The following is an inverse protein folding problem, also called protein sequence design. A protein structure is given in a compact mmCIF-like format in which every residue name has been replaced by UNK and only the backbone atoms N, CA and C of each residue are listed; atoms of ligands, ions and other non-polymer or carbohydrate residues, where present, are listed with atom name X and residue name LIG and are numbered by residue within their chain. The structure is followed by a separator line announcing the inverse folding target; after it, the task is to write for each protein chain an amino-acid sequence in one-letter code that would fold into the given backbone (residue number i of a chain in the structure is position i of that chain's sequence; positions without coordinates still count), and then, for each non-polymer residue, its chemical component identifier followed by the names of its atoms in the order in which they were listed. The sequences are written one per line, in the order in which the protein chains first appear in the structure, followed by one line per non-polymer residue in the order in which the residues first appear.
data_IF_355698065081
#
_entry.id   IF_355698065081
#
_cell.length_a   1.000
_cell.length_b   1.000
_cell.length_c   1.000
_cell.angle_alpha   90.00
_cell.angle_beta   90.00
_cell.angle_gamma   90.00
#
_symmetry.space_group_name_H-M   'P 1'
#
loop_
_entity.id
_entity.type
_entity.pdbx_description
1 polymer ?
#
# COMPACT_ATOMS: atom_id res chain seq x y z
N UNK A 1 -19.60 -22.52 -60.84
CA UNK A 1 -20.38 -21.20 -59.80
C UNK A 1 -20.19 -20.38 -59.32
N UNK A 2 -21.09 -19.53 -59.31
CA UNK A 2 -21.41 -17.81 -59.40
C UNK A 2 -20.30 -17.42 -58.15
N UNK A 3 -19.53 -17.22 -58.20
CA UNK A 3 -18.67 -16.26 -57.22
C UNK A 3 -19.36 -14.87 -56.91
N UNK A 4 -20.51 -13.99 -57.51
CA UNK A 4 -20.69 -12.66 -57.20
C UNK A 4 -20.63 -12.53 -56.04
N UNK A 5 -21.17 -13.10 -54.89
CA UNK A 5 -21.29 -13.30 -53.63
C UNK A 5 -19.95 -12.85 -53.05
N UNK A 6 -18.93 -12.66 -53.14
CA UNK A 6 -17.46 -12.62 -53.23
C UNK A 6 -17.17 -11.22 -52.83
N UNK A 7 -17.95 -10.49 -53.76
CA UNK A 7 -17.41 -8.75 -54.07
C UNK A 7 -18.36 -8.40 -53.55
N UNK A 8 -19.68 -8.44 -52.79
CA UNK A 8 -19.85 -7.39 -51.82
C UNK A 8 -19.00 -7.30 -50.71
N UNK A 9 -19.34 -9.01 -49.88
CA UNK A 9 -17.76 -9.25 -48.69
C UNK A 9 -16.75 -8.91 -48.88
N UNK A 10 -15.81 -9.13 -49.83
CA UNK A 10 -14.76 -8.21 -49.74
C UNK A 10 -14.92 -6.84 -50.04
N UNK A 11 -15.79 -5.99 -50.45
CA UNK A 11 -15.74 -4.27 -50.11
C UNK A 11 -15.89 -4.31 -48.38
N UNK A 12 -16.96 -4.93 -47.62
CA UNK A 12 -17.43 -5.42 -46.43
C UNK A 12 -15.83 -5.03 -45.52
N UNK A 13 -14.81 -6.35 -45.70
CA UNK A 13 -13.82 -6.01 -45.19
C UNK A 13 -12.87 -5.82 -45.93
N UNK A 14 -13.17 -5.02 -46.80
CA UNK A 14 -12.30 -3.79 -47.19
C UNK A 14 -12.37 -2.18 -46.01
N UNK A 15 -13.92 -2.19 -46.31
CA UNK A 15 -14.64 -1.30 -45.62
C UNK A 15 -13.93 -1.38 -44.23
N UNK A 16 -14.10 -2.61 -43.10
CA UNK A 16 -13.48 -2.61 -41.69
C UNK A 16 -12.52 -2.41 -41.31
N UNK A 17 -11.83 -3.22 -42.55
CA UNK A 17 -9.96 -2.83 -42.60
C UNK A 17 -10.01 -1.38 -42.82
N UNK A 18 -10.38 -0.68 -43.26
CA UNK A 18 -10.18 0.92 -43.95
C UNK A 18 -10.36 1.34 -42.16
N UNK A 19 -11.83 0.91 -41.70
CA UNK A 19 -11.65 1.67 -40.42
C UNK A 19 -11.20 1.10 -38.88
N UNK A 20 -10.73 0.25 -38.92
CA UNK A 20 -9.70 0.02 -38.16
C UNK A 20 -8.32 0.40 -38.06
N UNK A 21 -7.75 0.42 -39.29
CA UNK A 21 -6.86 1.42 -39.62
C UNK A 21 -6.71 3.08 -39.02
N UNK A 22 -8.12 3.60 -39.24
CA UNK A 22 -8.41 5.01 -38.96
C UNK A 22 -8.60 4.73 -37.04
N UNK A 23 -9.05 4.08 -36.52
CA UNK A 23 -9.64 3.87 -34.87
C UNK A 23 -7.74 3.93 -34.73
N UNK A 24 -7.24 2.78 -35.53
CA UNK A 24 -5.62 2.46 -34.74
C UNK A 24 -5.41 4.37 -34.68
N UNK A 25 -4.95 4.53 -35.99
CA UNK A 25 -3.87 5.96 -36.06
C UNK A 25 -4.71 7.34 -35.60
N UNK A 26 -5.77 6.99 -34.74
CA UNK A 26 -6.41 7.86 -33.58
C UNK A 26 -6.31 7.90 -32.20
N UNK A 27 -6.01 6.53 -32.15
CA UNK A 27 -5.64 5.86 -30.76
C UNK A 27 -4.53 5.90 -30.43
N UNK A 28 -3.51 6.44 -31.17
CA UNK A 28 -1.83 7.08 -30.67
C UNK A 28 -2.20 7.96 -29.79
N UNK A 29 -2.30 7.80 -28.26
CA UNK A 29 -2.37 8.87 -27.63
C UNK A 29 -0.55 9.96 -27.95
N UNK A 30 -0.36 10.63 -28.48
CA UNK A 30 0.54 11.25 -28.27
C UNK A 30 1.48 11.21 -26.71
N UNK A 31 1.93 10.79 -26.19
CA UNK A 31 2.79 10.39 -25.22
C UNK A 31 3.45 11.85 -24.47
N UNK A 32 3.99 12.65 -25.68
CA UNK A 32 4.90 13.85 -25.53
C UNK A 32 3.62 15.12 -25.85
N UNK A 33 2.38 14.75 -26.32
CA UNK A 33 1.14 16.03 -26.44
C UNK A 33 0.06 15.72 -24.31
N UNK A 34 0.12 14.46 -24.16
CA UNK A 34 -0.16 14.41 -22.34
C UNK A 34 0.41 15.09 -21.73
N UNK A 35 1.66 14.42 -21.98
CA UNK A 35 3.10 15.43 -20.96
C UNK A 35 3.18 16.65 -21.24
N UNK A 36 3.13 17.68 -22.41
CA UNK A 36 2.97 18.92 -22.38
C UNK A 36 1.45 19.59 -22.10
N UNK A 37 0.32 18.50 -22.18
CA UNK A 37 -1.18 19.48 -21.42
C UNK A 37 -1.22 19.19 -20.04
N UNK A 38 -0.34 18.47 -19.49
CA UNK A 38 -0.09 18.06 -18.37
C UNK A 38 0.92 19.33 -17.42
N UNK A 39 1.86 19.50 -18.47
CA UNK A 39 2.86 20.98 -17.40
C UNK A 39 2.32 21.68 -17.64
N UNK A 40 1.41 22.20 -19.33
CA UNK A 40 0.54 23.67 -19.16
C UNK A 40 -0.25 23.39 -18.31
N UNK A 41 -0.91 22.66 -18.19
CA UNK A 41 -1.85 22.19 -17.08
C UNK A 41 -1.63 22.56 -15.00
N UNK A 42 -0.42 22.29 -14.97
CA UNK A 42 0.25 22.27 -13.94
C UNK A 42 0.66 23.68 -13.40
N UNK A 43 1.20 24.09 -14.61
CA UNK A 43 1.72 25.63 -14.99
C UNK A 43 0.34 26.95 -14.60
N UNK A 44 -0.56 26.52 -14.98
CA UNK A 44 -1.88 27.59 -15.09
C UNK A 44 -2.36 26.60 -13.76
N UNK A 45 -2.10 25.90 -12.73
CA UNK A 45 -2.91 25.89 -11.92
C UNK A 45 -1.83 25.75 -10.75
N UNK A 46 -0.83 25.57 -10.56
CA UNK A 46 0.02 26.12 -9.91
C UNK A 46 1.03 27.32 -10.14
N UNK A 47 0.32 28.08 -10.63
CA UNK A 47 0.36 29.46 -10.85
C UNK A 47 -0.12 30.86 -9.75
N UNK A 48 0.79 30.55 -8.57
CA UNK A 48 0.66 31.92 -8.12
C UNK A 48 1.81 32.28 -7.85
N UNK A 49 1.85 33.39 -9.21
CA UNK A 49 2.71 34.38 -9.34
C UNK A 49 2.35 35.01 -10.42
N UNK A 50 1.55 36.15 -10.62
CA UNK A 50 1.37 36.39 -11.78
C UNK A 50 2.29 37.58 -12.77
N UNK A 51 1.66 37.21 -14.03
CA UNK A 51 1.93 38.43 -15.12
C UNK A 51 0.51 38.72 -15.79
N UNK A 52 -0.52 39.42 -15.05
CA UNK A 52 -1.56 39.95 -15.62
C UNK A 52 -1.98 40.64 -15.36
N UNK A 53 -1.56 41.90 -15.19
CA UNK A 53 -1.90 43.65 -15.18
C UNK A 53 -2.48 43.87 -16.23
N UNK A 54 -3.82 43.34 -16.53
CA UNK A 54 -4.83 44.34 -17.28
C UNK A 54 -5.86 43.98 -16.67
N UNK A 55 -6.86 44.87 -16.14
CA UNK A 55 -7.97 44.63 -15.28
C UNK A 55 -9.09 44.46 -16.49
N UNK A 56 -10.27 43.64 -16.19
CA UNK A 56 -11.83 43.65 -17.04
C UNK A 56 -12.58 43.15 -15.50
N UNK A 57 -13.17 44.09 -15.62
CA UNK A 57 -14.90 43.76 -14.34
C UNK A 57 -15.82 43.35 -14.84
N UNK A 58 -16.01 41.96 -14.60
CA UNK A 58 -17.01 41.21 -14.12
C UNK A 58 -17.33 40.18 -13.21
N UNK A 59 -17.81 40.94 -12.29
CA UNK A 59 -17.77 40.01 -10.84
C UNK A 59 -19.06 39.16 -11.13
N UNK A 60 -19.05 37.57 -11.32
CA UNK A 60 -19.82 36.83 -11.33
C UNK A 60 -19.83 36.42 -9.75
N UNK A 61 -20.37 36.50 -8.48
CA UNK A 61 -20.28 35.20 -7.58
C UNK A 61 -20.01 33.93 -7.45
N UNK A 62 -18.72 33.30 -7.47
CA UNK A 62 -18.57 32.38 -7.68
C UNK A 62 -18.96 31.62 -6.62
N UNK A 63 -19.70 30.61 -5.85
CA UNK A 63 -20.25 29.90 -4.62
C UNK A 63 -18.84 29.82 -3.94
N UNK A 64 -18.36 30.05 -2.66
CA UNK A 64 -17.54 29.76 -2.20
C UNK A 64 -17.39 28.28 -1.78
N UNK A 65 -17.72 27.13 -2.25
CA UNK A 65 -18.06 25.99 -1.83
C UNK A 65 -17.46 25.03 -3.06
N UNK A 66 -16.49 25.82 -4.15
CA UNK A 66 -15.52 24.85 -4.23
C UNK A 66 -14.54 24.18 -3.82
N UNK A 67 -14.71 23.10 -2.87
CA UNK A 67 -13.45 22.21 -2.35
C UNK A 67 -12.25 22.25 -3.44
N UNK A 68 -11.36 22.33 -2.77
CA UNK A 68 -9.88 22.53 -3.62
C UNK A 68 -9.57 21.47 -4.16
N UNK A 69 -10.13 20.75 -4.65
CA UNK A 69 -9.76 18.95 -5.54
C UNK A 69 -8.36 19.02 -5.71
N UNK A 70 -7.44 20.51 -5.67
CA UNK A 70 -5.95 20.23 -6.07
C UNK A 70 -5.81 20.20 -4.86
N UNK A 71 -5.92 20.55 -3.30
CA UNK A 71 -5.14 20.39 -2.04
C UNK A 71 -5.34 19.06 -1.74
N UNK A 72 -6.51 18.73 -2.00
CA UNK A 72 -6.88 16.59 -1.58
C UNK A 72 -5.90 16.20 -2.17
N UNK A 73 -5.88 16.02 -3.42
CA UNK A 73 -4.79 15.13 -4.34
C UNK A 73 -3.54 15.42 -4.36
N UNK A 74 -2.99 17.02 -3.75
CA UNK A 74 -1.41 16.72 -3.29
C UNK A 74 -1.31 16.35 -1.77
N UNK A 75 -1.99 16.50 -1.03
CA UNK A 75 -2.50 16.01 0.49
C UNK A 75 -1.66 14.11 0.22
N UNK A 76 -2.57 13.72 -1.02
CA UNK A 76 -2.68 12.41 -0.79
C UNK A 76 -1.57 11.65 -1.22
N UNK A 77 -0.76 12.57 -2.17
CA UNK A 77 0.58 12.59 -2.86
C UNK A 77 1.75 12.58 -2.34
N UNK A 78 1.79 13.75 -1.11
CA UNK A 78 2.79 13.75 -0.62
C UNK A 78 3.10 12.66 0.50
N UNK A 79 1.54 12.33 1.26
CA UNK A 79 1.74 11.05 2.10
C UNK A 79 1.96 9.85 1.61
N UNK A 80 1.40 9.43 0.21
CA UNK A 80 1.82 8.21 -0.61
C UNK A 80 3.69 8.55 -0.67
N UNK A 81 4.35 9.34 -1.13
CA UNK A 81 5.30 10.25 -1.05
C UNK A 81 6.44 9.29 0.20
N UNK A 82 5.86 10.24 1.34
CA UNK A 82 6.13 9.72 2.82
C UNK A 82 6.12 8.19 2.95
N UNK A 83 5.27 7.74 3.15
CA UNK A 83 5.21 6.26 3.06
C UNK A 83 6.43 5.68 2.04
N UNK A 84 6.62 5.75 0.72
CA UNK A 84 7.28 5.10 0.18
C UNK A 84 9.20 5.48 0.80
N UNK A 85 8.97 6.47 1.71
CA UNK A 85 10.29 6.94 1.83
C UNK A 85 10.95 6.39 3.71
N UNK A 86 9.49 5.82 3.54
CA UNK A 86 9.71 4.60 5.06
C UNK A 86 9.68 3.09 4.32
N UNK A 87 9.15 3.19 3.43
CA UNK A 87 9.55 1.74 2.97
C UNK A 87 11.06 1.60 2.66
N UNK A 88 11.65 2.56 1.96
CA UNK A 88 12.99 2.82 1.40
C UNK A 88 13.78 2.71 2.59
N UNK A 89 13.24 3.21 3.45
CA UNK A 89 14.47 2.90 4.80
C UNK A 89 14.36 1.53 5.61
N UNK A 90 13.16 1.16 5.50
CA UNK A 90 12.72 0.00 5.95
C UNK A 90 13.51 -1.11 5.07
N UNK A 91 13.90 -1.08 3.64
CA UNK A 91 14.31 -2.18 3.22
C UNK A 91 15.69 -2.11 3.06
N UNK A 92 16.49 -0.98 2.90
CA UNK A 92 17.57 -0.88 3.41
C UNK A 92 18.10 -1.40 4.79
N UNK A 93 17.80 -0.93 5.57
CA UNK A 93 17.64 -1.86 7.14
C UNK A 93 17.81 -3.36 6.44
N UNK A 94 16.92 -3.81 6.29
CA UNK A 94 16.75 -5.01 5.68
C UNK A 94 17.67 -5.92 4.86
N UNK A 95 18.34 -5.19 3.96
CA UNK A 95 19.37 -5.39 3.11
C UNK A 95 20.87 -5.55 4.02
N UNK A 96 20.97 -4.79 4.72
CA UNK A 96 22.30 -4.45 5.44
C UNK A 96 22.39 -5.15 6.11
N UNK A 97 21.08 -5.71 7.10
CA UNK A 97 20.96 -7.12 7.99
C UNK A 97 21.23 -8.50 7.78
N UNK A 98 21.12 -8.68 5.74
CA UNK A 98 20.76 -9.88 5.33
C UNK A 98 19.19 -10.49 5.37
N UNK A 99 18.23 -9.55 6.15
CA UNK A 99 16.84 -10.07 6.72
C UNK A 99 16.32 -10.23 5.70
N UNK A 100 16.27 -10.55 4.18
CA UNK A 100 15.24 -10.47 3.18
C UNK A 100 14.37 -11.72 2.52
N UNK A 101 15.42 -12.96 3.56
CA UNK A 101 14.05 -14.37 3.51
C UNK A 101 13.45 -14.16 4.21
N UNK A 102 12.95 -13.18 5.51
CA UNK A 102 12.58 -12.79 6.86
C UNK A 102 11.03 -11.51 6.65
N UNK A 103 11.85 -10.63 5.89
CA UNK A 103 10.95 -9.48 5.82
C UNK A 103 10.42 -8.94 4.48
N UNK A 104 9.61 -8.79 4.82
CA UNK A 104 9.10 -8.41 3.06
C UNK A 104 8.26 -7.24 3.40
N UNK A 105 8.42 -5.88 2.82
CA UNK A 105 7.93 -4.83 2.48
C UNK A 105 6.99 -4.57 1.48
N UNK A 106 5.57 -4.13 1.66
CA UNK A 106 4.58 -3.82 0.00
C UNK A 106 4.08 -2.30 0.45
N UNK A 107 3.96 -1.58 -0.34
CA UNK A 107 2.90 -0.37 -0.57
C UNK A 107 1.70 -0.47 -1.37
N UNK A 108 0.66 -0.42 -1.00
CA UNK A 108 -0.04 -0.91 -0.57
C UNK A 108 -1.50 0.25 -0.27
N UNK A 109 -2.70 0.03 -0.97
CA UNK A 109 -3.47 1.43 -1.12
C UNK A 109 -4.36 1.66 0.86
N UNK A 110 -3.99 0.25 1.71
CA UNK A 110 -4.30 0.50 3.15
C UNK A 110 -3.05 1.06 3.70
N UNK A 111 -1.29 1.35 2.88
CA UNK A 111 -0.54 1.49 3.36
C UNK A 111 0.56 0.87 3.27
N UNK A 112 1.49 0.83 3.91
CA UNK A 112 2.87 0.07 4.26
C UNK A 112 2.85 -1.05 4.70
N UNK A 113 2.71 -2.28 4.18
CA UNK A 113 2.82 -3.34 4.65
C UNK A 113 4.13 -3.78 4.79
N UNK A 114 4.30 -4.09 6.04
CA UNK A 114 5.97 -4.91 6.57
C UNK A 114 5.10 -6.40 7.24
N UNK A 115 5.93 -7.32 6.49
CA UNK A 115 5.74 -8.71 6.32
C UNK A 115 6.73 -9.48 7.00
N UNK A 116 6.39 -9.59 8.18
CA UNK A 116 7.54 -10.88 9.35
C UNK A 116 7.26 -12.20 10.09
N UNK A 117 8.35 -13.06 9.01
CA UNK A 117 7.89 -14.14 9.36
C UNK A 117 8.08 -14.78 11.20
N UNK A 118 7.36 -15.32 11.40
CA UNK A 118 7.54 -15.62 12.77
C UNK A 118 8.30 -16.62 13.13
N UNK A 119 9.15 -17.38 12.66
CA UNK A 119 10.45 -18.20 12.86
C UNK A 119 11.14 -17.40 13.55
N UNK A 120 11.49 -15.71 12.58
CA UNK A 120 12.42 -15.50 13.68
C UNK A 120 11.86 -14.98 15.11
N UNK A 121 10.74 -13.96 15.06
CA UNK A 121 9.95 -14.00 16.60
C UNK A 121 9.86 -14.75 17.55
N UNK A 122 9.47 -15.31 17.13
CA UNK A 122 8.43 -16.65 17.67
C UNK A 122 9.24 -18.09 18.02
N UNK A 123 9.06 -18.89 18.97
CA UNK A 123 9.20 -20.56 18.97
C UNK A 123 8.07 -21.32 18.77
N UNK A 124 8.03 -21.91 18.07
CA UNK A 124 6.58 -22.87 17.75
C UNK A 124 5.92 -23.43 18.73
N UNK A 125 4.89 -22.74 18.50
CA UNK A 125 3.87 -22.67 19.20
C UNK A 125 3.80 -21.60 20.86
N UNK A 126 4.78 -20.74 21.00
CA UNK A 126 4.79 -19.82 21.62
C UNK A 126 4.86 -18.46 21.05
N UNK A 127 3.87 -17.20 21.86
CA UNK A 127 3.87 -15.90 21.83
C UNK A 127 4.93 -15.10 21.97
N UNK A 128 5.73 -15.53 23.12
CA UNK A 128 6.69 -14.69 23.42
C UNK A 128 7.90 -14.43 22.67
N UNK A 129 8.85 -13.57 22.38
CA UNK A 129 9.60 -12.93 21.54
C UNK A 129 10.60 -13.68 22.03
N UNK A 130 11.30 -13.97 21.08
CA UNK A 130 12.70 -14.96 21.49
C UNK A 130 13.87 -13.89 21.95
N UNK A 131 14.62 -13.85 22.74
CA UNK A 131 15.39 -12.95 23.60
C UNK A 131 16.31 -12.83 22.54
N UNK A 132 16.84 -13.18 21.85
CA UNK A 132 18.18 -13.11 20.64
C UNK A 132 17.59 -11.94 19.43
N UNK A 133 16.34 -11.78 19.37
CA UNK A 133 15.78 -10.97 18.63
C UNK A 133 15.13 -10.05 18.93
N UNK A 134 14.83 -9.44 20.19
CA UNK A 134 14.44 -8.00 20.96
C UNK A 134 15.47 -7.25 20.60
N UNK A 135 16.68 -7.00 20.43
CA UNK A 135 17.16 -5.83 19.67
C UNK A 135 16.82 -5.34 18.33
N UNK A 136 16.49 -6.47 17.31
CA UNK A 136 15.77 -6.65 15.93
C UNK A 136 14.48 -5.96 16.31
N UNK A 137 13.20 -5.77 17.29
CA UNK A 137 12.31 -5.18 17.63
C UNK A 137 12.36 -3.84 17.92
N UNK A 138 13.72 -3.60 18.98
CA UNK A 138 13.71 -2.37 19.15
C UNK A 138 14.25 -1.69 17.56
N UNK A 139 15.17 -1.88 17.41
CA UNK A 139 15.46 -1.42 15.90
C UNK A 139 14.26 -1.37 15.11
N UNK A 140 13.22 -1.92 15.02
CA UNK A 140 11.97 -1.76 13.87
C UNK A 140 10.93 -0.87 14.81
N UNK A 141 10.92 -0.79 15.88
CA UNK A 141 10.34 0.57 16.56
C UNK A 141 10.65 1.71 16.50
N UNK A 142 12.09 1.75 16.25
CA UNK A 142 13.04 2.77 15.99
C UNK A 142 12.73 3.51 14.51
N UNK A 143 12.42 2.64 13.71
CA UNK A 143 12.30 2.70 12.32
C UNK A 143 10.49 3.47 12.04
N UNK A 144 10.16 2.91 13.30
CA UNK A 144 8.75 3.29 12.96
C UNK A 144 7.90 4.56 13.57
N UNK A 145 8.95 5.31 14.16
CA UNK A 145 8.92 6.63 14.50
C UNK A 145 8.98 7.46 13.37
N UNK A 146 7.90 7.85 13.44
CA UNK A 146 7.87 8.98 12.37
C UNK A 146 7.44 10.45 12.81
N UNK A 147 7.85 11.92 11.92
CA UNK A 147 7.82 12.89 12.06
C UNK A 147 6.09 13.20 12.14
N UNK A 148 5.22 12.74 11.43
CA UNK A 148 3.76 12.52 11.21
C UNK A 148 3.27 11.51 11.99
N UNK A 149 2.89 11.39 13.11
CA UNK A 149 2.53 9.94 13.82
C UNK A 149 1.30 9.32 12.59
N UNK A 150 1.29 7.58 12.74
CA UNK A 150 0.98 7.38 11.90
C UNK A 150 0.02 6.15 13.01
N UNK A 151 -1.14 5.45 12.43
CA UNK A 151 -1.85 4.33 12.83
C UNK A 151 -1.23 3.15 12.50
N UNK A 152 -0.56 2.60 14.00
CA UNK A 152 0.48 0.58 13.42
C UNK A 152 -1.10 -0.06 13.68
N UNK A 153 -1.06 -0.85 12.85
CA UNK A 153 -2.10 -1.85 13.09
C UNK A 153 -1.31 -3.10 12.69
N UNK A 154 -0.79 -4.15 13.91
CA UNK A 154 -0.28 -5.47 14.23
C UNK A 154 -1.37 -6.65 13.98
N UNK A 155 -1.04 -7.17 13.07
CA UNK A 155 -1.67 -8.75 12.86
C UNK A 155 -1.07 -9.98 13.05
N UNK A 156 -1.28 -10.89 13.54
CA UNK A 156 -0.97 -12.38 14.23
C UNK A 156 -1.66 -13.31 12.88
N UNK A 157 -1.12 -14.08 12.31
CA UNK A 157 -1.71 -15.08 11.64
C UNK A 157 -0.77 -16.48 11.49
N UNK A 158 -1.49 -17.52 11.08
CA UNK A 158 -0.99 -18.90 11.54
C UNK A 158 -0.72 -19.94 10.28
N UNK A 159 -0.31 -20.84 10.27
CA UNK A 159 -0.95 -22.07 9.50
C UNK A 159 -2.02 -22.76 10.04
N UNK A 160 -2.62 -23.87 8.89
CA UNK A 160 -3.31 -24.51 9.47
C UNK A 160 -3.64 -25.54 10.17
N UNK A 161 -2.19 -25.82 10.72
CA UNK A 161 -1.83 -26.91 11.82
C UNK A 161 -2.39 -26.44 13.13
N UNK A 162 -3.32 -27.60 13.16
CA UNK A 162 -4.30 -27.36 15.03
C UNK A 162 -3.22 -26.60 16.44
N UNK A 163 -3.75 -25.63 16.87
CA UNK A 163 -2.56 -25.17 17.93
C UNK A 163 -3.39 -25.82 19.24
N UNK A 164 -3.28 -26.33 19.98
CA UNK A 164 -3.72 -26.90 20.83
C UNK A 164 -2.73 -27.33 22.28
N UNK A 165 -2.02 -26.53 23.12
CA UNK A 165 -1.21 -26.46 23.85
C UNK A 165 -1.46 -25.87 25.55
N UNK A 166 -1.01 -26.47 26.58
CA UNK A 166 -1.16 -25.82 27.58
C UNK A 166 -1.50 -24.20 27.77
N UNK A 167 -0.87 -23.45 26.96
CA UNK A 167 -0.85 -21.79 26.73
C UNK A 167 -1.86 -21.39 25.93
N UNK A 168 -2.86 -21.90 24.63
CA UNK A 168 -3.25 -22.02 23.39
C UNK A 168 -4.29 -22.82 23.24
N UNK A 169 -5.60 -22.40 23.45
CA UNK A 169 -6.64 -23.42 23.08
C UNK A 169 -6.71 -23.75 21.63
N UNK A 170 -5.81 -22.53 20.52
CA UNK A 170 -6.90 -22.39 19.30
C UNK A 170 -5.57 -21.51 18.30
N UNK A 171 -5.31 -21.41 16.91
CA UNK A 171 -4.35 -21.21 15.98
C UNK A 171 -5.10 -19.12 16.18
N UNK A 172 -6.30 -18.85 16.50
CA UNK A 172 -7.18 -17.80 16.67
C UNK A 172 -6.38 -16.82 18.16
N UNK A 173 -6.53 -17.64 18.81
CA UNK A 173 -5.86 -17.36 20.36
C UNK A 173 -3.82 -17.18 20.20
N UNK A 174 -3.51 -17.79 19.84
CA UNK A 174 -1.93 -17.83 19.63
C UNK A 174 -1.77 -16.75 18.44
N UNK A 175 -2.16 -16.73 17.37
CA UNK A 175 -1.97 -15.24 16.96
C UNK A 175 -2.58 -14.14 17.03
N UNK A 176 -3.48 -13.55 18.34
CA UNK A 176 -3.85 -12.37 18.68
C UNK A 176 -2.75 -12.49 19.44
N UNK A 177 -2.38 -13.18 20.62
CA UNK A 177 -1.16 -13.30 21.31
C UNK A 177 0.07 -12.85 20.60
N UNK A 178 0.11 -13.31 19.55
CA UNK A 178 1.59 -13.05 18.88
C UNK A 178 2.08 -10.87 18.62
N UNK A 179 0.56 -10.84 18.05
CA UNK A 179 0.39 -9.73 17.75
C UNK A 179 0.30 -8.67 18.73
N UNK A 180 -0.11 -8.87 20.00
CA UNK A 180 -0.38 -8.13 21.39
C UNK A 180 1.35 -8.26 22.05
N UNK A 181 1.49 -9.32 22.39
CA UNK A 181 3.40 -9.47 22.41
C UNK A 181 4.41 -8.55 21.62
N UNK A 182 4.54 -8.78 20.10
CA UNK A 182 5.13 -8.14 19.11
C UNK A 182 4.72 -6.19 19.27
N UNK A 183 3.36 -5.60 19.73
CA UNK A 183 3.00 -4.40 20.19
C UNK A 183 3.42 -3.85 21.35
N UNK A 184 3.34 -4.92 22.49
CA UNK A 184 4.12 -4.72 23.68
C UNK A 184 5.58 -3.82 23.35
N UNK A 185 6.18 -4.59 22.40
CA UNK A 185 7.82 -4.48 22.50
C UNK A 185 7.74 -3.01 22.05
N UNK A 186 7.31 -2.64 20.70
CA UNK A 186 7.05 -1.19 20.15
C UNK A 186 6.68 -0.33 21.13
N UNK A 187 5.12 -0.31 22.29
CA UNK A 187 5.24 0.59 23.09
C UNK A 187 6.44 0.43 24.50
N UNK A 188 7.28 -0.33 24.32
CA UNK A 188 9.14 -0.28 24.97
C UNK A 188 9.72 1.38 24.81
N UNK A 189 9.16 1.58 23.91
CA UNK A 189 9.57 3.07 22.84
C UNK A 189 8.59 3.97 23.15
N UNK A 190 9.60 4.66 24.10
CA UNK A 190 8.78 6.14 24.22
C UNK A 190 8.32 7.31 23.36
N UNK A 191 9.45 7.07 21.97
CA UNK A 191 8.40 7.60 20.83
C UNK A 191 7.15 7.76 19.60
N UNK A 192 6.15 6.29 20.55
CA UNK A 192 5.54 5.68 19.98
C UNK A 192 3.88 6.06 20.52
N UNK A 193 3.19 6.35 20.20
CA UNK A 193 2.27 6.93 21.02
C UNK A 193 1.37 5.52 20.75
N UNK A 194 0.95 4.96 22.29
CA UNK A 194 0.10 3.79 21.80
C UNK A 194 -1.39 4.13 22.05
N UNK A 195 -1.97 4.97 21.58
CA UNK A 195 -3.29 5.50 21.23
C UNK A 195 -3.11 5.33 19.53
N UNK A 196 -2.32 5.03 18.32
CA UNK A 196 -1.87 4.91 17.33
C UNK A 196 -1.40 3.22 16.92
N UNK A 197 -1.53 2.52 17.99
CA UNK A 197 -1.29 0.83 18.61
C UNK A 197 -2.35 0.35 18.01
N UNK A 198 -2.44 -1.31 17.23
CA UNK A 198 -4.14 -2.06 17.61
C UNK A 198 -3.16 -3.32 17.23
N UNK A 199 -3.25 -3.78 18.13
CA UNK A 199 -3.47 -5.60 17.60
C UNK A 199 -4.67 -6.47 17.20
N UNK A 200 -4.55 -7.15 16.49
CA UNK A 200 -5.51 -8.32 15.85
C UNK A 200 -4.72 -9.47 15.10
N UNK A 201 -5.79 -10.41 15.47
CA UNK A 201 -5.13 -11.95 15.13
C UNK A 201 -5.91 -12.64 14.02
N UNK A 202 -5.78 -13.35 13.07
CA UNK A 202 -6.67 -14.23 12.00
C UNK A 202 -6.21 -15.40 12.11
N UNK A 203 -5.64 -16.00 13.10
CA UNK A 203 -5.57 -17.90 13.33
C UNK A 203 -4.97 -18.39 11.91
N UNK A 204 -5.58 -19.54 11.28
CA UNK A 204 -5.26 -19.71 10.10
C UNK A 204 -6.16 -19.54 8.79
N UNK A 205 -7.40 -18.28 8.82
CA UNK A 205 -8.16 -18.20 8.10
C UNK A 205 -7.72 -16.96 6.98
N UNK A 206 -6.53 -16.40 7.07
CA UNK A 206 -6.26 -15.39 5.95
C UNK A 206 -5.08 -15.50 5.64
N UNK A 207 -5.06 -17.10 4.92
CA UNK A 207 -3.88 -17.66 4.07
C UNK A 207 -3.33 -16.91 2.90
N UNK A 208 -1.52 -16.77 2.90
CA UNK A 208 -1.35 -16.31 1.71
C UNK A 208 -0.67 -17.17 0.94
N UNK A 209 -0.34 -18.14 1.68
CA UNK A 209 -0.05 -19.44 0.40
C UNK A 209 -0.45 -21.05 0.31
N UNK A 210 -0.73 -21.96 -0.13
CA UNK A 210 -1.11 -23.12 0.50
C UNK A 210 -0.94 -23.95 1.26
N UNK A 211 -1.53 -24.34 2.33
CA UNK A 211 -1.31 -25.34 3.46
C UNK A 211 -0.53 -26.60 3.44
N UNK A 212 -0.23 -27.20 2.09
CA UNK A 212 -0.07 -28.34 2.31
C UNK A 212 1.21 -28.74 2.31
N UNK A 213 2.17 -27.51 1.57
CA UNK A 213 3.68 -27.45 1.56
C UNK A 213 3.88 -26.99 3.22
N UNK A 214 4.96 -27.70 2.84
CA UNK A 214 5.71 -26.93 4.35
C UNK A 214 6.35 -25.71 4.10
N UNK A 215 6.44 -25.18 3.05
CA UNK A 215 6.60 -23.74 2.43
C UNK A 215 6.10 -22.86 2.82
N UNK A 216 4.67 -23.10 1.97
CA UNK A 216 3.27 -22.50 2.05
C UNK A 216 2.90 -22.46 3.94
N UNK A 217 2.84 -23.14 4.80
CA UNK A 217 2.64 -23.14 5.95
C UNK A 217 3.55 -22.36 6.03
N UNK A 218 5.27 -22.11 6.44
CA UNK A 218 6.35 -21.45 6.65
C UNK A 218 5.44 -19.54 6.23
N UNK A 219 5.04 -19.49 5.30
CA UNK A 219 4.83 -18.31 4.65
C UNK A 219 3.27 -17.67 5.17
N UNK A 220 2.54 -18.90 5.83
CA UNK A 220 1.25 -18.44 6.11
C UNK A 220 1.61 -17.90 7.70
N UNK A 221 2.67 -18.74 8.50
CA UNK A 221 2.91 -17.94 10.11
C UNK A 221 3.88 -16.83 9.83
N UNK A 222 2.88 -15.72 9.66
CA UNK A 222 4.12 -14.21 9.71
C UNK A 222 2.83 -13.57 10.88
N UNK A 223 4.02 -12.28 10.95
CA UNK A 223 3.29 -11.00 11.68
C UNK A 223 3.43 -10.06 10.43
N UNK A 224 2.28 -9.19 10.58
CA UNK A 224 2.31 -8.22 9.84
C UNK A 224 1.82 -7.09 10.26
N UNK A 225 2.66 -5.85 9.83
CA UNK A 225 2.21 -4.60 10.54
C UNK A 225 2.13 -3.48 8.97
N UNK A 226 1.05 -3.00 9.33
CA UNK A 226 0.23 -2.22 8.58
C UNK A 226 0.31 -0.62 9.26
N UNK A 227 1.43 0.49 8.23
CA UNK A 227 1.15 1.35 9.01
C UNK A 227 0.67 2.38 7.96
N UNK A 228 -0.81 2.77 8.56
CA UNK A 228 -1.85 2.98 7.61
C UNK A 228 -1.60 4.85 7.12
N UNK A 229 -1.95 5.00 6.06
CA UNK A 229 -2.10 6.42 5.62
C UNK A 229 -2.14 7.56 6.42
N UNK A 230 -2.00 8.88 6.35
CA UNK A 230 -2.60 9.75 6.76
C UNK A 230 -3.72 10.13 5.60
N UNK A 231 -3.56 9.88 4.65
CA UNK A 231 -4.60 10.68 4.05
C UNK A 231 -5.03 9.65 3.02
N UNK A 232 -6.64 9.23 2.44
CA UNK A 232 -6.90 8.00 1.36
C UNK A 232 -7.17 9.13 0.13
N UNK A 233 -7.25 7.97 -0.66
CA UNK A 233 -7.46 8.41 -1.91
C UNK A 233 -8.59 9.01 -2.37
N UNK A 234 -9.60 9.22 -1.35
CA UNK A 234 -10.82 10.13 -1.72
C UNK A 234 -10.71 11.55 -0.97
N UNK A 235 -8.81 11.69 -0.14
CA UNK A 235 -8.74 12.90 0.05
C UNK A 235 -8.55 13.01 1.82
N UNK A 236 -9.88 12.32 2.29
CA UNK A 236 -10.23 12.01 3.60
C UNK A 236 -8.77 12.02 4.41
N UNK A 237 -9.23 12.33 5.67
CA UNK A 237 -7.94 11.97 6.55
C UNK A 237 -8.14 10.37 7.61
N UNK A 238 -7.19 9.67 7.30
CA UNK A 238 -7.39 8.52 7.95
C UNK A 238 -7.62 8.73 9.30
N UNK A 239 -8.98 7.80 10.15
CA UNK A 239 -9.43 8.12 11.57
C UNK A 239 -8.55 7.25 11.95
#
# INVERSE_FOLDING_TARGET
MDESWLLPYSDLLTLLLALFIVLFASSSIDEAKFTQMTTVFNEIFDGGKGVMEQAAPTTVPVPKDSVDVNEENNSYLEDQRSLGEIQDRLDNYIAVHELENQFETKLTDEGLLVTIRDSILFSPGKADLKPEYRGLADDIAELLVFDRPRQIVITGHTDNLPMNNAEFSSNWELSVMRAVNFLKILMESDKIDPLLLSAKGYGEYHPIAPNDTAEGRSKNRRVEVLIQPLVLEDGSVAD
#
